data_IF_137461365770
#
_entry.id   IF_137461365770
#
_cell.length_a   1.000
_cell.length_b   1.000
_cell.length_c   1.000
_cell.angle_alpha   90.00
_cell.angle_beta   90.00
_cell.angle_gamma   90.00
#
_symmetry.space_group_name_H-M   'P 1'
#
loop_
_entity.id
_entity.type
_entity.pdbx_description
1 polymer ?
#
# COMPACT_ATOMS: atom_id res chain seq x y z
N UNK A 1 -42.87 -20.00 -16.34
CA UNK A 1 -41.12 -19.39 -17.00
C UNK A 1 -40.93 -18.56 -16.38
N UNK A 2 -39.67 -18.36 -16.42
CA UNK A 2 -39.06 -17.38 -15.20
C UNK A 2 -38.35 -17.30 -14.03
N UNK A 3 -37.20 -17.92 -13.44
CA UNK A 3 -36.76 -17.80 -11.98
C UNK A 3 -35.12 -16.76 -12.44
N UNK A 4 -35.56 -15.76 -11.97
CA UNK A 4 -34.69 -14.87 -12.02
C UNK A 4 -33.69 -15.27 -11.21
N UNK A 5 -32.28 -15.22 -11.76
CA UNK A 5 -31.07 -15.65 -11.04
C UNK A 5 -30.56 -14.52 -10.48
N UNK A 6 -30.62 -14.66 -9.04
CA UNK A 6 -29.91 -14.70 -8.01
C UNK A 6 -28.36 -15.09 -7.88
N UNK A 7 -27.40 -14.29 -8.63
CA UNK A 7 -26.06 -14.72 -7.95
C UNK A 7 -25.40 -13.98 -6.91
N UNK A 8 -25.28 -14.45 -6.03
CA UNK A 8 -24.86 -14.27 -5.01
C UNK A 8 -23.64 -14.44 -5.20
N UNK A 9 -22.28 -13.56 -5.70
CA UNK A 9 -21.49 -13.34 -5.63
C UNK A 9 -20.64 -12.87 -4.07
N UNK A 10 -20.74 -13.99 -3.34
CA UNK A 10 -20.21 -13.21 -2.03
C UNK A 10 -18.56 -14.57 -2.26
N UNK A 11 -17.94 -13.50 -2.87
CA UNK A 11 -15.99 -13.79 -2.82
C UNK A 11 -15.76 -12.91 -1.69
N UNK A 12 -16.25 -13.32 -0.60
CA UNK A 12 -15.01 -13.41 0.35
C UNK A 12 -13.69 -13.80 -0.19
N UNK A 13 -12.96 -12.99 -0.56
CA UNK A 13 -11.28 -13.41 -1.14
C UNK A 13 -10.77 -13.59 0.19
N UNK A 14 -10.01 -14.65 0.47
CA UNK A 14 -9.08 -14.59 1.71
C UNK A 14 -8.11 -13.20 1.72
N UNK A 15 -8.43 -12.35 2.57
CA UNK A 15 -7.82 -11.61 2.81
C UNK A 15 -6.08 -11.68 3.19
N UNK A 16 -4.94 -12.13 2.36
CA UNK A 16 -3.58 -12.56 2.31
C UNK A 16 -2.64 -11.10 3.32
N UNK A 17 -3.18 -11.17 4.66
CA UNK A 17 -2.44 -10.22 5.45
C UNK A 17 -0.82 -10.14 5.42
N UNK A 18 -0.99 -8.69 4.64
CA UNK A 18 0.39 -8.28 3.90
C UNK A 18 1.50 -8.67 5.08
N UNK A 19 2.54 -9.40 4.82
CA UNK A 19 3.48 -9.40 5.71
C UNK A 19 4.68 -8.40 5.54
N UNK A 20 4.67 -7.96 6.60
CA UNK A 20 5.72 -6.50 6.95
C UNK A 20 7.43 -7.52 6.65
N UNK A 21 7.73 -6.82 5.84
CA UNK A 21 9.67 -7.25 5.94
C UNK A 21 10.47 -6.10 5.79
N UNK A 22 11.83 -6.82 6.29
CA UNK A 22 12.47 -5.43 6.23
C UNK A 22 12.92 -4.96 7.77
N UNK A 23 13.77 -3.79 8.37
CA UNK A 23 14.13 -3.54 9.37
C UNK A 23 13.46 -2.19 9.96
N UNK A 24 12.62 -1.72 9.87
CA UNK A 24 11.69 -0.72 9.90
C UNK A 24 10.51 -0.91 9.99
N UNK A 25 9.95 -0.86 11.90
CA UNK A 25 8.78 -1.17 12.28
C UNK A 25 7.38 -0.12 12.29
N UNK A 26 6.41 -0.32 12.61
CA UNK A 26 5.29 0.80 12.77
C UNK A 26 5.99 1.45 14.16
N UNK A 27 6.60 1.05 15.10
CA UNK A 27 6.88 1.45 16.47
C UNK A 27 8.12 2.92 15.74
N UNK A 28 9.04 2.10 15.21
CA UNK A 28 9.72 2.93 14.62
C UNK A 28 9.34 4.44 13.95
N UNK A 29 8.17 3.96 12.96
CA UNK A 29 7.15 4.73 12.22
C UNK A 29 6.53 5.90 13.67
N UNK A 30 6.30 5.44 14.50
CA UNK A 30 5.50 6.09 15.87
C UNK A 30 6.64 7.13 16.40
N UNK A 31 7.72 6.46 16.54
CA UNK A 31 8.90 7.18 17.79
C UNK A 31 9.42 8.30 16.54
N UNK A 32 9.77 8.12 15.69
CA UNK A 32 10.37 8.55 14.80
C UNK A 32 9.90 10.35 14.10
N UNK A 33 8.69 9.53 14.17
CA UNK A 33 6.91 11.13 13.52
C UNK A 33 6.83 11.72 14.89
N UNK A 34 7.11 11.44 15.82
CA UNK A 34 6.20 12.22 17.25
C UNK A 34 6.10 14.27 16.85
N UNK A 35 5.17 15.08 17.10
CA UNK A 35 4.07 14.20 17.64
C UNK A 35 2.87 13.34 16.46
N UNK A 36 3.23 13.35 15.42
CA UNK A 36 2.29 12.70 14.17
C UNK A 36 2.23 11.26 14.05
N UNK A 37 3.02 10.41 15.09
CA UNK A 37 3.22 9.21 14.68
C UNK A 37 2.34 8.37 14.70
N UNK A 38 0.74 8.23 15.12
CA UNK A 38 0.52 7.85 15.46
C UNK A 38 -0.73 7.96 13.82
N UNK A 39 -0.44 9.18 13.53
CA UNK A 39 -1.00 9.45 12.28
C UNK A 39 -0.77 8.92 11.26
N UNK A 40 0.37 9.19 11.17
CA UNK A 40 1.80 8.13 10.02
C UNK A 40 1.45 6.97 9.79
N UNK A 41 1.47 5.77 10.94
CA UNK A 41 1.12 4.57 11.27
C UNK A 41 -0.29 4.30 10.29
N UNK A 42 -1.05 5.34 11.02
CA UNK A 42 -2.37 4.91 9.80
C UNK A 42 -2.71 4.98 8.83
N UNK A 43 -1.55 5.84 8.60
CA UNK A 43 -1.86 6.13 6.83
C UNK A 43 -0.75 5.45 6.22
N UNK A 44 0.18 4.41 7.33
CA UNK A 44 1.00 3.11 6.41
C UNK A 44 -0.09 2.29 6.38
N UNK A 45 -0.74 1.82 7.32
CA UNK A 45 -2.13 0.97 7.38
C UNK A 45 -3.03 1.05 6.37
N UNK A 46 -3.34 2.39 6.30
CA UNK A 46 -4.67 2.41 5.24
C UNK A 46 -4.02 2.07 3.44
N UNK A 47 -2.65 2.67 2.96
CA UNK A 47 -2.08 2.21 1.72
C UNK A 47 -2.17 1.07 1.69
N UNK A 48 -1.15 0.06 2.37
CA UNK A 48 -1.23 -1.52 2.77
C UNK A 48 -2.39 -2.28 2.10
N UNK A 49 -3.75 -1.98 3.25
CA UNK A 49 -4.63 -2.57 3.18
C UNK A 49 -5.73 -2.24 1.68
N UNK A 50 -5.36 -1.30 0.93
CA UNK A 50 -5.87 -0.98 -0.09
C UNK A 50 -5.21 -1.91 -1.56
N UNK A 51 -3.51 -1.43 -0.70
CA UNK A 51 -2.91 -2.35 -2.10
C UNK A 51 -2.99 -3.92 -1.52
N UNK A 52 -3.62 -4.42 -0.76
CA UNK A 52 -3.90 -5.97 -0.46
C UNK A 52 -5.02 -5.94 -1.65
N UNK A 53 -6.08 -5.32 -1.12
CA UNK A 53 -7.36 -5.65 -1.98
C UNK A 53 -7.41 -5.47 -3.32
N UNK A 54 -5.90 -4.08 -4.05
CA UNK A 54 -5.98 -4.01 -5.29
C UNK A 54 -4.80 -4.89 -6.13
N UNK A 55 -3.94 -5.67 -5.54
CA UNK A 55 -3.08 -6.64 -6.29
C UNK A 55 -2.92 -7.68 -5.33
N UNK A 56 -3.52 -8.80 -5.81
CA UNK A 56 -3.27 -10.68 -5.84
C UNK A 56 -1.81 -10.81 -5.61
N UNK A 57 -0.86 -10.26 -6.64
CA UNK A 57 0.22 -10.69 -6.43
C UNK A 57 1.19 -10.31 -5.27
N UNK A 58 1.13 -9.53 -4.52
CA UNK A 58 1.62 -8.63 -3.63
C UNK A 58 0.86 -9.83 -1.90
N UNK A 59 2.25 -9.70 -1.99
CA UNK A 59 2.03 -10.55 -0.58
C UNK A 59 2.95 -9.82 0.54
N UNK A 60 4.07 -9.54 -0.21
CA UNK A 60 5.13 -8.44 1.38
C UNK A 60 4.79 -7.23 0.68
N UNK A 61 5.26 -6.48 2.33
CA UNK A 61 5.54 -5.42 2.06
C UNK A 61 6.79 -4.77 2.71
N UNK A 62 6.91 -3.40 2.63
CA UNK A 62 8.48 -2.97 3.48
C UNK A 62 8.55 -1.33 3.98
N UNK A 63 8.55 -1.12 4.73
CA UNK A 63 8.94 0.76 5.16
C UNK A 63 10.25 1.06 4.62
N UNK A 64 10.62 1.17 4.30
CA UNK A 64 11.64 2.18 3.79
C UNK A 64 12.12 3.09 3.92
N UNK A 65 12.03 3.04 5.37
CA UNK A 65 13.05 4.31 6.37
C UNK A 65 11.54 4.66 7.22
N UNK A 66 11.74 4.78 8.48
CA UNK A 66 10.70 5.37 9.27
C UNK A 66 9.82 6.72 9.48
N UNK A 67 11.19 7.72 8.82
CA UNK A 67 10.99 9.19 9.27
C UNK A 67 10.91 9.91 8.04
N UNK A 68 9.39 10.82 7.85
CA UNK A 68 8.58 11.22 7.17
C UNK A 68 9.99 12.06 6.48
N UNK A 69 10.08 12.29 5.18
CA UNK A 69 10.66 13.37 4.78
C UNK A 69 10.61 13.89 3.18
N UNK A 70 11.01 14.72 2.60
CA UNK A 70 10.55 15.20 0.93
C UNK A 70 11.33 14.46 0.11
N UNK A 71 9.98 14.13 -0.71
CA UNK A 71 10.59 13.34 -1.89
C UNK A 71 11.81 13.57 -2.88
N UNK A 72 12.52 13.35 -2.82
CA UNK A 72 13.91 13.31 -3.87
C UNK A 72 13.51 13.26 -5.37
N UNK A 73 12.42 12.62 -5.56
CA UNK A 73 11.65 12.02 -7.11
C UNK A 73 10.43 12.35 -7.06
N UNK A 74 9.74 13.91 -6.47
CA UNK A 74 8.66 13.98 -6.58
C UNK A 74 9.43 15.46 -6.06
N UNK A 75 9.78 16.50 -6.16
CA UNK A 75 9.90 17.97 -5.94
C UNK A 75 8.85 18.56 -5.50
N UNK A 76 7.92 18.41 -7.05
CA UNK A 76 6.95 19.46 -6.45
C UNK A 76 5.77 19.13 -5.70
N UNK A 77 5.92 17.69 -4.93
CA UNK A 77 5.17 17.31 -3.72
C UNK A 77 5.67 18.33 -2.52
N UNK A 78 4.53 18.88 -1.96
CA UNK A 78 4.99 20.19 -0.96
C UNK A 78 5.00 19.29 0.56
N UNK A 79 4.19 18.09 0.43
CA UNK A 79 3.64 17.52 1.71
C UNK A 79 5.35 16.32 1.84
N UNK A 80 5.61 16.02 3.09
CA UNK A 80 6.58 14.81 3.88
C UNK A 80 5.54 13.85 2.78
N UNK A 81 6.55 12.38 2.93
CA UNK A 81 6.24 11.20 2.33
C UNK A 81 7.12 9.89 3.52
N UNK A 82 6.46 8.98 3.46
CA UNK A 82 7.06 7.60 3.87
C UNK A 82 6.99 6.86 2.75
N UNK A 83 8.06 6.37 2.34
CA UNK A 83 8.14 5.04 1.31
C UNK A 83 7.61 3.32 1.44
N UNK A 84 6.51 3.25 1.17
CA UNK A 84 6.58 1.63 1.39
C UNK A 84 6.66 0.80 -0.02
N UNK A 85 7.09 -0.14 0.03
CA UNK A 85 7.57 -1.08 -0.94
C UNK A 85 6.72 -2.29 -0.93
N UNK A 86 6.26 -2.65 -2.03
CA UNK A 86 5.48 -3.87 -1.90
C UNK A 86 5.79 -4.65 -3.33
N UNK A 87 6.08 -5.94 -2.83
CA UNK A 87 6.62 -7.24 -3.30
C UNK A 87 5.44 -8.44 -3.37
N UNK A 88 6.00 -9.43 -4.33
CA UNK A 88 5.55 -10.88 -4.53
C UNK A 88 6.45 -11.48 -3.55
N UNK A 89 5.97 -12.53 -3.62
CA UNK A 89 6.50 -13.66 -2.45
C UNK A 89 7.57 -13.92 -2.99
N UNK A 90 8.08 -13.72 -3.88
CA UNK A 90 9.58 -14.29 -4.64
C UNK A 90 10.48 -13.25 -4.06
N UNK A 91 9.90 -11.88 -3.44
CA UNK A 91 10.84 -11.11 -3.25
C UNK A 91 10.95 -9.85 -4.36
N UNK A 92 10.23 -9.98 -5.42
CA UNK A 92 10.19 -8.85 -6.60
C UNK A 92 9.65 -7.63 -5.87
N UNK A 93 9.57 -6.52 -6.28
CA UNK A 93 9.22 -5.70 -5.89
C UNK A 93 8.01 -5.35 -7.17
N UNK A 94 6.83 -4.97 -6.96
CA UNK A 94 5.88 -5.06 -7.99
C UNK A 94 5.82 -3.35 -8.02
N UNK A 95 5.85 -2.75 -6.66
CA UNK A 95 5.16 -1.38 -6.61
C UNK A 95 5.40 -0.94 -5.49
N UNK A 96 5.91 0.74 -5.63
CA UNK A 96 6.08 1.80 -4.27
C UNK A 96 5.11 2.84 -4.37
N UNK A 97 4.57 2.89 -2.44
CA UNK A 97 3.83 3.99 -2.40
C UNK A 97 5.15 5.82 -1.85
N UNK A 98 4.42 6.22 -1.97
CA UNK A 98 5.03 7.80 -1.25
C UNK A 98 3.43 8.01 -0.55
N UNK A 99 3.38 7.24 0.71
CA UNK A 99 2.22 8.02 1.52
C UNK A 99 2.43 9.39 2.38
N UNK A 100 1.70 10.19 2.46
CA UNK A 100 1.25 11.13 3.37
C UNK A 100 0.38 10.95 4.58
N UNK A 101 0.82 12.02 5.69
CA UNK A 101 0.45 12.24 6.93
C UNK A 101 -1.36 11.83 6.82
N UNK A 102 -2.05 12.45 5.50
CA UNK A 102 -3.37 12.65 5.39
C UNK A 102 -4.00 11.20 5.46
N UNK A 103 -2.92 10.15 4.91
CA UNK A 103 -3.54 8.93 4.29
C UNK A 103 -3.79 9.06 2.79
N UNK A 104 -3.74 10.03 2.41
CA UNK A 104 -3.12 10.02 0.64
C UNK A 104 -1.90 9.07 0.31
N UNK A 105 -1.95 8.81 -0.72
CA UNK A 105 -0.65 8.38 -1.60
C UNK A 105 -1.26 8.35 -2.92
N UNK A 106 0.51 8.05 -3.21
CA UNK A 106 0.60 8.21 -4.66
C UNK A 106 1.36 6.84 -5.10
N UNK A 107 0.96 5.89 -6.03
CA UNK A 107 1.38 4.48 -6.02
C UNK A 107 2.56 4.89 -7.99
N UNK A 108 3.48 3.90 -7.56
CA UNK A 108 4.23 4.10 -8.71
C UNK A 108 4.70 2.35 -9.19
N UNK A 109 4.29 1.82 -10.44
CA UNK A 109 4.18 0.61 -10.46
C UNK A 109 5.97 0.43 -10.69
N UNK A 110 6.56 -0.65 -10.54
CA UNK A 110 7.78 -1.50 -10.97
C UNK A 110 7.46 -2.24 -12.19
N UNK A 111 8.30 -2.07 -13.31
CA UNK A 111 8.36 -3.12 -14.37
C UNK A 111 7.31 -4.16 -13.93
N UNK A 112 8.03 -4.96 -12.94
CA UNK A 112 7.15 -6.00 -12.95
C UNK A 112 5.88 -6.18 -12.40
N UNK A 113 5.36 -4.80 -11.60
CA UNK A 113 4.21 -4.69 -11.56
C UNK A 113 3.05 -4.28 -11.88
N UNK A 114 3.77 -4.08 -13.38
CA UNK A 114 2.56 -3.42 -14.67
C UNK A 114 1.43 -4.30 -15.22
N UNK A 115 0.43 -3.20 -15.07
CA UNK A 115 -1.02 -4.14 -15.13
C UNK A 115 -1.11 -5.41 -14.43
N UNK A 116 -0.26 -5.78 -12.92
CA UNK A 116 -1.21 -6.49 -12.18
C UNK A 116 -2.18 -6.21 -11.18
N UNK A 117 -2.29 -4.69 -10.94
CA UNK A 117 -3.79 -4.62 -10.16
C UNK A 117 -4.94 -4.85 -11.01
N UNK A 118 -5.39 -5.48 -9.96
CA UNK A 118 -7.24 -5.26 -10.29
C UNK A 118 -7.24 -3.97 -11.61
N UNK A 119 -7.54 -3.91 -12.44
CA UNK A 119 -8.44 -2.57 -13.08
C UNK A 119 -9.69 -2.01 -12.13
N UNK A 120 -9.18 -0.84 -11.71
CA UNK A 120 -10.52 -0.20 -11.45
C UNK A 120 -11.33 -0.18 -12.61
N UNK A 121 -12.55 -0.53 -12.79
CA UNK A 121 -13.49 -0.71 -13.71
C UNK A 121 -13.94 1.13 -13.59
N UNK A 122 -13.28 1.51 -15.28
CA UNK A 122 -13.31 2.71 -15.92
C UNK A 122 -15.07 2.75 -15.99
N UNK A 123 -15.70 3.05 -15.32
CA UNK A 123 -17.07 3.98 -15.63
C UNK A 123 -17.15 4.52 -16.02
#
# INVERSE_FOLDING_TARGET
MSLNAVRSFSSTTKKNLLKLIGKVTFEDVRTLNSPDGERWVSSVHKIRDEVEDLYDSVTEYEIQGGKAHKSKKDPADPDDVITVGFYSKSGTRLLSGHVHANGSYKLAESRAGRGKGKSQGKD
#
